data_IF_273224669743
#
_entry.id   IF_273224669743
#
_cell.length_a   1.000
_cell.length_b   1.000
_cell.length_c   1.000
_cell.angle_alpha   90.00
_cell.angle_beta   90.00
_cell.angle_gamma   90.00
#
_symmetry.space_group_name_H-M   'P 1'
#
loop_
_entity.id
_entity.type
_entity.pdbx_description
1 polymer ?
#
# COMPACT_ATOMS: atom_id res chain seq x y z
N UNK A 1 8.84 -10.90 7.59
CA UNK A 1 7.54 -9.73 7.95
C UNK A 1 6.91 -10.27 7.05
N UNK A 2 5.32 -9.90 7.34
CA UNK A 2 4.13 -9.83 7.16
C UNK A 2 4.06 -9.14 5.97
N UNK A 3 3.90 -9.20 4.72
CA UNK A 3 3.34 -8.44 3.35
C UNK A 3 1.93 -8.01 3.50
N UNK A 4 1.96 -6.85 3.52
CA UNK A 4 -0.11 -6.69 3.58
C UNK A 4 -0.08 -5.39 2.46
N UNK A 5 -0.55 -6.22 1.56
CA UNK A 5 -1.28 -5.37 0.18
C UNK A 5 -2.79 -4.26 0.04
N UNK A 6 -2.23 -3.40 -0.33
CA UNK A 6 -3.53 -1.81 -0.44
C UNK A 6 -4.03 -2.18 -2.01
N UNK A 7 -4.83 -2.31 -2.73
CA UNK A 7 -5.51 -1.78 -4.01
C UNK A 7 -6.61 -0.77 -3.35
N UNK A 8 -5.99 -0.02 -3.96
CA UNK A 8 -6.78 1.61 -3.92
C UNK A 8 -6.05 2.66 -2.83
N UNK A 9 -5.50 3.56 -3.23
CA UNK A 9 -4.28 4.27 -2.00
C UNK A 9 -5.14 5.28 -2.34
N UNK A 10 -6.85 5.55 -2.24
CA UNK A 10 -7.44 6.72 -1.84
C UNK A 10 -7.09 7.39 -0.09
N UNK A 11 -8.10 8.20 0.22
CA UNK A 11 -8.02 8.60 1.19
C UNK A 11 -7.78 7.36 2.58
N UNK A 12 -8.98 6.51 2.27
CA UNK A 12 -9.06 5.50 3.50
C UNK A 12 -8.15 4.56 3.12
N UNK A 13 -7.58 4.36 1.73
CA UNK A 13 -6.59 3.30 2.10
C UNK A 13 -4.85 3.74 2.85
N UNK A 14 -5.05 4.83 2.36
CA UNK A 14 -4.04 5.73 2.66
C UNK A 14 -3.92 5.63 4.33
N UNK A 15 -4.68 5.94 5.00
CA UNK A 15 -5.21 5.79 6.45
C UNK A 15 -4.93 4.36 7.20
N UNK A 16 -5.46 3.25 6.45
CA UNK A 16 -5.01 2.18 6.58
C UNK A 16 -3.60 1.83 6.66
N UNK A 17 -3.36 2.29 5.66
CA UNK A 17 -1.37 1.74 4.88
C UNK A 17 -0.63 2.29 6.13
N UNK A 18 -1.20 3.94 6.82
CA UNK A 18 0.15 4.26 8.11
C UNK A 18 -0.36 3.51 9.53
N UNK A 19 -1.46 3.02 9.51
CA UNK A 19 -1.79 2.10 10.68
C UNK A 19 -1.07 1.04 10.82
N UNK A 20 -1.05 0.40 9.27
CA UNK A 20 -0.19 -0.82 9.48
C UNK A 20 1.27 -0.81 9.54
N UNK A 21 1.69 0.24 9.14
CA UNK A 21 2.98 0.68 9.08
C UNK A 21 3.38 1.01 10.40
N UNK A 22 2.87 1.28 11.04
CA UNK A 22 3.00 1.42 12.88
C UNK A 22 3.37 0.74 13.84
N UNK A 23 2.40 -0.49 13.24
CA UNK A 23 2.15 -1.70 13.80
C UNK A 23 3.30 -2.71 13.17
N UNK A 24 4.30 -2.47 12.64
CA UNK A 24 5.12 -2.58 12.10
C UNK A 24 5.06 -4.31 10.84
N UNK A 25 4.07 -3.78 10.27
CA UNK A 25 3.82 -4.68 9.00
C UNK A 25 4.34 -3.82 7.68
N UNK A 26 5.03 -5.00 6.70
CA UNK A 26 5.16 -4.35 5.18
C UNK A 26 4.31 -4.03 4.46
N UNK A 27 4.03 -2.46 3.54
CA UNK A 27 2.86 -2.42 3.54
C UNK A 27 2.79 -2.28 1.86
N UNK A 28 2.18 -2.61 0.90
CA UNK A 28 2.66 -2.54 -0.47
C UNK A 28 0.95 -1.89 -0.99
N UNK A 29 1.14 -0.93 -1.83
CA UNK A 29 0.16 -0.50 -2.12
C UNK A 29 -0.17 -0.34 -3.68
N UNK A 30 -1.29 -0.48 -4.09
CA UNK A 30 -1.68 -0.33 -5.69
C UNK A 30 -2.44 1.01 -6.10
N UNK A 31 -2.05 1.41 -6.66
CA UNK A 31 -3.40 2.61 -7.56
C UNK A 31 -2.67 2.85 -8.71
N UNK A 32 -4.19 2.85 -9.36
CA UNK A 32 -4.31 2.87 -11.51
C UNK A 32 -3.33 4.31 -11.55
N UNK A 33 -3.20 5.46 -10.57
CA UNK A 33 -2.43 6.53 -10.49
C UNK A 33 -0.85 6.55 -10.20
N UNK A 34 0.00 6.78 -11.16
CA UNK A 34 1.22 6.89 -10.78
C UNK A 34 1.63 8.15 -9.20
N UNK A 35 0.89 8.91 -9.55
CA UNK A 35 1.07 10.28 -8.44
C UNK A 35 0.83 9.76 -7.06
N UNK A 36 -0.52 9.05 -7.32
CA UNK A 36 -0.81 8.53 -5.96
C UNK A 36 0.05 7.15 -5.12
N UNK A 37 0.35 7.26 -6.04
CA UNK A 37 1.97 6.05 -5.77
C UNK A 37 2.71 6.59 -4.96
N UNK A 38 3.50 7.85 -5.99
CA UNK A 38 4.32 7.99 -5.47
C UNK A 38 4.57 9.59 -4.12
N UNK A 39 3.12 9.80 -4.13
CA UNK A 39 2.86 10.29 -2.90
C UNK A 39 2.38 9.13 -1.63
N UNK A 40 1.87 8.22 -1.86
CA UNK A 40 2.12 7.13 -0.97
C UNK A 40 2.89 6.69 -0.27
N UNK A 41 3.88 6.97 -0.93
CA UNK A 41 5.60 6.34 -0.53
C UNK A 41 6.32 7.65 -0.13
N UNK A 42 6.27 8.53 -0.69
CA UNK A 42 6.73 10.08 0.05
C UNK A 42 6.13 9.93 1.35
N UNK A 43 4.92 9.93 1.71
CA UNK A 43 4.63 10.59 3.05
C UNK A 43 4.71 9.32 4.35
N UNK A 44 5.45 8.30 3.21
CA UNK A 44 5.41 7.13 4.53
C UNK A 44 4.38 6.17 5.00
N UNK A 45 3.40 6.15 3.86
CA UNK A 45 1.76 5.35 4.32
C UNK A 45 2.12 3.95 3.46
N UNK A 46 2.73 3.63 2.56
CA UNK A 46 3.53 1.82 1.90
C UNK A 46 4.40 2.36 1.99
N UNK A 47 5.33 0.83 1.58
CA UNK A 47 7.07 0.69 1.68
C UNK A 47 7.03 1.03 0.14
N UNK A 48 6.10 0.11 -0.46
CA UNK A 48 6.27 -0.03 -2.00
C UNK A 48 4.79 0.64 -2.35
N UNK A 49 4.70 0.74 -3.82
CA UNK A 49 3.27 1.19 -4.35
C UNK A 49 3.71 1.03 -6.20
N UNK A 50 2.63 0.77 -6.60
CA UNK A 50 2.68 0.20 -8.42
C UNK A 50 1.15 0.39 -8.29
N UNK A 51 1.48 0.86 -10.15
CA UNK A 51 0.16 0.93 -10.49
C UNK A 51 -0.16 -0.77 -11.39
N UNK A 52 0.78 -1.51 -10.97
CA UNK A 52 0.85 -3.19 -11.58
C UNK A 52 0.19 -4.12 -10.03
N UNK A 53 -1.06 -5.00 -10.69
CA UNK A 53 -1.31 -5.21 -9.71
C UNK A 53 -0.39 -6.70 -8.93
N UNK A 54 0.39 -7.29 -10.11
CA UNK A 54 1.78 -8.06 -9.84
C UNK A 54 2.57 -7.76 -8.40
N UNK A 55 2.50 -6.24 -8.44
CA UNK A 55 2.96 -6.40 -6.62
C UNK A 55 2.80 -7.14 -5.75
N UNK A 56 1.03 -7.44 -5.71
CA UNK A 56 0.96 -8.19 -4.65
C UNK A 56 0.69 -9.48 -4.44
N UNK A 57 1.74 -10.00 -5.87
CA UNK A 57 2.24 -11.51 -5.45
C UNK A 57 2.68 -12.02 -3.92
N UNK A 58 3.24 -11.41 -3.34
CA UNK A 58 4.25 -11.07 -2.49
C UNK A 58 3.33 -10.51 -1.13
N UNK A 59 2.20 -10.44 -1.48
CA UNK A 59 1.66 -10.07 -0.39
C UNK A 59 0.87 -11.30 0.86
N UNK A 60 0.71 -11.11 1.61
CA UNK A 60 0.34 -12.31 2.83
C UNK A 60 -1.49 -12.09 2.84
N UNK A 61 -1.76 -10.99 2.84
CA UNK A 61 -3.34 -10.20 2.83
C UNK A 61 -3.67 -9.19 2.33
N UNK A 62 -4.50 -8.92 1.66
CA UNK A 62 -4.38 -8.04 0.29
C UNK A 62 -6.31 -7.26 1.35
N UNK A 63 -6.09 -5.92 1.08
CA UNK A 63 -6.89 -5.36 1.04
C UNK A 63 -7.71 -4.46 0.09
N UNK A 64 -8.75 -4.20 0.25
CA UNK A 64 -9.25 -3.79 -1.25
C UNK A 64 -10.56 -2.86 -0.74
N UNK A 65 -9.74 -1.38 -1.06
CA UNK A 65 -10.40 -0.17 -0.54
C UNK A 65 -11.57 0.46 -1.76
#
# INVERSE_FOLDING_TARGET
>A
MINIGIVGLGLIGGSVGLDLKKLGYCVLGVSRRKQTCQKAVALGVVDEASSELSLLSIADLIFIC
#
